data_IF_229792260654
#
_entry.id   IF_229792260654
#
_cell.length_a   1.000
_cell.length_b   1.000
_cell.length_c   1.000
_cell.angle_alpha   90.00
_cell.angle_beta   90.00
_cell.angle_gamma   90.00
#
_symmetry.space_group_name_H-M   'P 1'
#
loop_
_entity.id
_entity.type
_entity.pdbx_description
1 polymer ?
#
# COMPACT_ATOMS: atom_id res chain seq x y z
N UNK A 1 -29.94 -53.80 43.57
CA UNK A 1 -29.88 -52.31 43.81
C UNK A 1 -28.54 -51.89 42.87
N UNK A 2 -29.12 -51.29 41.63
CA UNK A 2 -29.54 -49.72 41.67
C UNK A 2 -27.76 -49.18 42.08
N UNK A 3 -27.08 -48.88 41.53
CA UNK A 3 -27.02 -46.99 40.42
C UNK A 3 -26.17 -47.14 39.65
N UNK A 4 -26.84 -46.26 38.28
CA UNK A 4 -26.19 -46.25 37.30
C UNK A 4 -26.18 -44.49 37.05
N UNK A 5 -25.10 -43.67 36.68
CA UNK A 5 -24.76 -42.92 36.11
C UNK A 5 -26.01 -41.23 36.25
N UNK A 6 -25.57 -39.90 36.94
CA UNK A 6 -24.94 -39.38 35.14
C UNK A 6 -23.16 -38.66 35.55
N UNK A 7 -22.64 -38.78 34.55
CA UNK A 7 -21.76 -38.11 34.20
C UNK A 7 -22.33 -36.78 33.75
N UNK A 8 -21.99 -35.26 34.26
CA UNK A 8 -22.41 -34.03 33.98
C UNK A 8 -21.40 -33.73 33.15
N UNK A 9 -21.51 -34.11 31.87
CA UNK A 9 -20.76 -33.09 30.74
C UNK A 9 -21.31 -31.78 30.39
N UNK A 10 -20.94 -30.52 31.01
CA UNK A 10 -20.56 -29.13 30.91
C UNK A 10 -19.87 -28.88 29.62
N UNK A 11 -21.31 -29.90 28.43
CA UNK A 11 -20.40 -28.42 27.07
C UNK A 11 -20.28 -27.30 27.00
N UNK A 12 -18.98 -26.63 27.05
CA UNK A 12 -18.26 -25.62 27.05
C UNK A 12 -18.86 -24.91 25.77
N UNK A 13 -19.81 -23.69 25.49
CA UNK A 13 -20.18 -23.14 24.27
C UNK A 13 -18.91 -22.21 24.39
N UNK A 14 -17.87 -22.72 23.38
CA UNK A 14 -17.15 -21.77 22.97
C UNK A 14 -17.47 -20.87 21.90
N UNK A 15 -17.58 -19.16 22.20
CA UNK A 15 -17.85 -18.51 21.16
C UNK A 15 -16.55 -18.94 19.86
N UNK A 16 -17.29 -19.80 18.88
CA UNK A 16 -16.14 -19.61 17.62
C UNK A 16 -15.96 -18.08 17.33
N UNK A 17 -14.87 -17.29 17.15
CA UNK A 17 -14.37 -16.30 16.76
C UNK A 17 -14.54 -16.52 15.50
N UNK A 18 -15.97 -16.38 14.50
CA UNK A 18 -15.73 -16.26 13.24
C UNK A 18 -14.33 -15.24 12.72
N UNK A 19 -13.67 -15.28 11.83
CA UNK A 19 -12.76 -14.53 11.20
C UNK A 19 -13.75 -13.09 10.26
N UNK A 20 -13.70 -12.41 10.68
CA UNK A 20 -14.40 -10.98 10.32
C UNK A 20 -14.36 -10.91 8.93
N UNK A 21 -14.86 -11.15 7.89
CA UNK A 21 -14.66 -11.03 7.14
C UNK A 21 -14.32 -9.50 6.68
N UNK A 22 -13.10 -9.47 6.00
CA UNK A 22 -12.89 -8.29 5.41
C UNK A 22 -13.96 -7.56 4.66
N UNK A 23 -14.41 -5.99 4.98
CA UNK A 23 -15.16 -5.29 4.17
C UNK A 23 -15.33 -4.94 2.30
N UNK A 24 -15.73 -4.70 1.93
CA UNK A 24 -16.06 -4.64 0.35
C UNK A 24 -16.23 -6.59 -0.18
N UNK A 25 -16.14 -6.73 -1.52
CA UNK A 25 -16.24 -7.42 -2.27
C UNK A 25 -14.54 -6.74 -3.08
N UNK A 26 -13.51 -7.93 -3.33
CA UNK A 26 -12.60 -7.90 -3.96
C UNK A 26 -12.81 -7.35 -5.10
N UNK A 27 -12.14 -6.41 -5.68
CA UNK A 27 -12.08 -6.27 -7.31
C UNK A 27 -10.75 -6.65 -8.06
N UNK A 28 -9.65 -7.13 -7.54
CA UNK A 28 -8.35 -7.62 -7.78
C UNK A 28 -7.27 -7.71 -7.04
N UNK A 29 -6.42 -8.49 -7.05
CA UNK A 29 -5.41 -8.71 -6.68
C UNK A 29 -3.97 -8.09 -8.12
N UNK A 30 -2.96 -7.13 -7.28
CA UNK A 30 -2.11 -6.89 -8.12
C UNK A 30 -0.85 -7.10 -7.70
N UNK A 31 0.16 -6.91 -8.56
CA UNK A 31 1.43 -6.80 -8.35
C UNK A 31 1.65 -5.30 -8.92
N UNK A 32 2.69 -4.53 -7.71
CA UNK A 32 2.35 -3.05 -8.25
C UNK A 32 3.87 -2.82 -8.52
N UNK A 33 4.14 -2.14 -9.53
CA UNK A 33 5.51 -1.90 -10.14
C UNK A 33 5.33 -0.24 -10.17
N UNK A 34 6.38 0.23 -8.93
CA UNK A 34 6.30 1.93 -8.43
C UNK A 34 7.82 2.35 -9.23
N UNK A 35 7.63 3.52 -9.90
CA UNK A 35 8.39 4.20 -10.31
C UNK A 35 8.82 5.23 -9.92
N UNK A 36 9.94 5.97 -8.73
CA UNK A 36 10.57 7.05 -8.57
C UNK A 36 10.21 8.52 -9.41
N UNK A 37 9.15 9.47 -8.77
CA UNK A 37 9.23 10.36 -9.97
C UNK A 37 9.96 12.13 -9.41
N UNK A 38 9.83 11.81 -7.98
CA UNK A 38 10.55 13.13 -7.35
C UNK A 38 10.99 12.72 -5.67
N UNK A 39 11.85 13.61 -5.21
CA UNK A 39 12.06 13.24 -3.79
C UNK A 39 12.39 14.88 -3.32
N UNK A 40 12.23 15.32 -2.36
CA UNK A 40 12.57 16.44 -1.76
C UNK A 40 12.94 16.04 -0.11
N UNK A 41 12.53 14.74 0.33
CA UNK A 41 13.30 14.51 1.57
C UNK A 41 15.17 14.32 1.67
N UNK A 42 15.48 14.12 0.35
CA UNK A 42 17.07 13.65 0.92
C UNK A 42 17.38 12.69 1.40
N UNK A 43 18.56 12.53 2.08
CA UNK A 43 18.81 11.14 3.27
C UNK A 43 17.48 11.06 4.70
N UNK A 44 16.71 12.18 4.88
CA UNK A 44 16.09 11.85 5.73
C UNK A 44 15.28 11.26 5.98
N UNK A 45 14.67 10.47 4.88
CA UNK A 45 13.83 9.38 4.07
C UNK A 45 14.42 8.88 2.95
N UNK A 46 14.42 7.55 3.51
CA UNK A 46 14.78 6.09 2.58
C UNK A 46 14.13 5.85 1.53
N UNK A 47 14.38 6.49 0.15
CA UNK A 47 13.35 6.28 -1.18
C UNK A 47 14.14 5.69 -2.08
N UNK A 48 13.44 4.38 -2.30
CA UNK A 48 13.85 3.44 -3.56
C UNK A 48 13.86 4.11 -4.73
N UNK A 49 14.45 4.05 -5.41
CA UNK A 49 14.16 4.48 -7.29
C UNK A 49 12.81 3.37 -8.02
N UNK A 50 12.86 2.27 -7.24
CA UNK A 50 11.66 1.20 -7.53
C UNK A 50 11.47 0.73 -6.24
N UNK A 51 10.02 0.53 -6.12
CA UNK A 51 8.77 -0.23 -5.31
C UNK A 51 7.98 -1.68 -6.53
N UNK A 52 8.54 -2.47 -5.65
CA UNK A 52 7.49 -3.85 -5.88
C UNK A 52 6.74 -4.88 -4.81
N UNK A 53 5.53 -4.21 -4.36
CA UNK A 53 4.80 -5.25 -4.18
C UNK A 53 3.81 -5.64 -4.57
N UNK A 54 2.40 -6.13 -3.41
CA UNK A 54 1.13 -6.62 -3.91
C UNK A 54 -0.08 -5.69 -3.17
N UNK A 55 -0.79 -5.43 -3.83
CA UNK A 55 -2.25 -4.45 -2.96
C UNK A 55 -3.34 -5.57 -4.11
N UNK A 56 -4.10 -5.69 -2.50
CA UNK A 56 -5.98 -6.13 -3.25
C UNK A 56 -7.20 -4.98 -2.50
N UNK A 57 -7.04 -4.60 -4.00
CA UNK A 57 -8.23 -3.43 -4.16
C UNK A 57 -9.42 -3.55 -4.25
N UNK A 58 -10.43 -3.27 -2.95
CA UNK A 58 -12.11 -3.45 -2.99
C UNK A 58 -12.84 -2.87 -3.09
N UNK A 59 -13.90 -2.69 -3.65
CA UNK A 59 -15.29 -2.17 -3.51
C UNK A 59 -16.67 -2.57 -2.69
N UNK A 60 -16.94 -1.39 -1.78
CA UNK A 60 -17.33 -1.30 -0.64
C UNK A 60 -18.67 -0.68 -1.45
N UNK A 61 -20.22 -1.15 -1.66
CA UNK A 61 -21.39 -0.01 -1.53
C UNK A 61 -21.42 1.10 -1.40
N UNK A 62 -21.21 2.22 -1.90
CA UNK A 62 -21.91 3.61 -1.44
C UNK A 62 -20.22 4.71 -1.29
N UNK A 63 -19.77 4.13 -2.90
CA UNK A 63 -18.32 4.26 -3.29
C UNK A 63 -16.92 4.51 -2.32
N UNK A 64 -17.02 3.64 -1.20
CA UNK A 64 -16.24 3.56 -0.48
C UNK A 64 -15.14 2.55 -1.24
N UNK A 65 -13.94 2.30 -0.83
CA UNK A 65 -13.01 1.40 -1.47
C UNK A 65 -11.61 0.99 -0.11
N UNK A 66 -10.98 -0.58 -0.42
CA UNK A 66 -10.12 -0.27 0.58
C UNK A 66 -8.87 -0.61 -0.67
N UNK A 67 -7.41 -0.30 0.35
CA UNK A 67 -6.09 -0.30 -0.87
C UNK A 67 -5.62 -0.90 0.60
N UNK A 68 -5.46 -2.56 0.52
CA UNK A 68 -5.10 -3.84 1.09
C UNK A 68 -3.19 -4.45 0.67
N UNK A 69 -2.67 -3.76 1.56
CA UNK A 69 -1.14 -4.05 1.53
C UNK A 69 -1.35 -5.93 1.92
N UNK A 70 -0.80 -6.89 0.85
CA UNK A 70 -0.13 -8.30 1.57
C UNK A 70 0.00 -8.44 3.15
N UNK A 71 1.19 -7.41 3.23
CA UNK A 71 1.24 -7.84 4.97
C UNK A 71 1.56 -5.56 5.82
N UNK A 72 0.33 -5.11 5.62
CA UNK A 72 0.55 -3.84 5.92
C UNK A 72 -0.94 -3.21 6.51
N UNK A 73 -0.95 -2.01 7.03
CA UNK A 73 -2.48 -1.35 7.12
C UNK A 73 -3.29 -1.64 5.82
N UNK A 74 -4.47 -1.44 6.04
CA UNK A 74 -5.48 -0.90 5.10
C UNK A 74 -5.88 0.64 4.96
N UNK A 75 -5.79 0.98 3.69
CA UNK A 75 -6.13 2.77 3.47
C UNK A 75 -7.30 2.49 2.81
N UNK A 76 -8.72 3.53 3.66
CA UNK A 76 -9.71 3.34 3.14
C UNK A 76 -9.92 4.48 2.15
N UNK A 77 -11.20 4.73 1.54
CA UNK A 77 -10.93 5.76 0.74
C UNK A 77 -12.21 5.88 -0.39
N UNK A 78 -12.17 6.76 -1.70
CA UNK A 78 -13.49 6.55 -2.26
C UNK A 78 -12.86 5.47 -3.12
N UNK A 79 -14.05 4.22 -3.79
CA UNK A 79 -13.57 3.38 -5.53
C UNK A 79 -15.03 4.06 -5.91
N UNK A 80 -14.62 4.18 -7.53
CA UNK A 80 -16.20 4.78 -8.25
C UNK A 80 -15.30 4.85 -9.21
N UNK A 81 -16.80 3.29 -10.25
CA UNK A 81 -16.67 3.33 -11.52
C UNK A 81 -14.80 2.97 -12.17
N UNK A 82 -14.03 2.49 -11.12
CA UNK A 82 -13.15 2.05 -11.49
C UNK A 82 -11.98 3.01 -10.86
N UNK A 83 -12.06 4.15 -10.60
CA UNK A 83 -11.07 5.35 -9.90
C UNK A 83 -11.22 5.28 -8.68
N UNK A 84 -9.91 5.33 -8.44
CA UNK A 84 -9.68 5.40 -6.74
C UNK A 84 -9.31 6.62 -5.99
N UNK A 85 -9.17 6.82 -5.02
CA UNK A 85 -8.34 7.37 -4.22
C UNK A 85 -8.28 7.13 -2.84
N UNK A 86 -7.41 6.77 -2.03
CA UNK A 86 -6.56 6.47 -0.81
C UNK A 86 -6.06 7.31 0.10
N UNK A 87 -6.27 7.32 1.41
CA UNK A 87 -5.45 7.80 1.91
C UNK A 87 -5.13 7.14 3.80
N UNK A 88 -3.97 7.40 3.60
CA UNK A 88 -3.17 6.86 4.96
C UNK A 88 -2.26 7.95 5.90
N UNK A 89 -2.65 8.02 6.89
CA UNK A 89 -1.62 9.13 7.56
C UNK A 89 -1.23 8.57 8.89
N UNK A 90 0.15 8.42 9.39
CA UNK A 90 0.99 7.96 10.45
C UNK A 90 1.66 8.48 11.28
N UNK A 91 1.42 9.23 12.33
CA UNK A 91 2.34 10.10 13.33
C UNK A 91 3.65 9.42 13.76
N UNK A 92 4.87 9.55 13.42
CA UNK A 92 6.37 9.44 14.17
C UNK A 92 6.41 10.11 14.71
N UNK A 93 6.94 9.76 16.25
CA UNK A 93 7.28 10.56 17.32
C UNK A 93 9.08 10.42 17.37
N UNK A 94 10.14 11.39 17.03
CA UNK A 94 11.37 11.08 17.22
C UNK A 94 12.00 11.14 18.89
N UNK A 95 12.65 10.58 19.40
CA UNK A 95 13.01 10.45 20.96
C UNK A 95 13.42 11.88 21.00
N UNK A 96 13.90 12.67 22.12
CA UNK A 96 14.60 13.57 22.39
C UNK A 96 14.85 12.61 23.97
N UNK A 97 16.23 12.22 23.50
CA UNK A 97 17.27 11.66 25.02
C UNK A 97 17.67 12.26 26.03
N UNK A 98 17.46 13.87 25.45
CA UNK A 98 17.99 14.50 26.96
C UNK A 98 17.44 15.38 28.11
N UNK A 99 15.93 15.45 27.63
CA UNK A 99 14.97 16.23 28.87
C UNK A 99 13.94 15.47 28.90
N UNK A 100 13.54 14.15 28.50
CA UNK A 100 12.16 14.50 28.78
C UNK A 100 10.50 14.88 27.70
N UNK A 101 10.80 15.69 27.17
CA UNK A 101 10.20 16.57 26.17
C UNK A 101 9.95 15.76 24.66
N UNK A 102 8.63 15.68 24.62
CA UNK A 102 8.25 15.22 23.32
C UNK A 102 9.17 15.60 22.37
N UNK A 103 10.10 14.83 21.40
CA UNK A 103 10.72 15.08 20.35
C UNK A 103 10.52 15.38 19.73
N UNK A 104 10.84 15.86 18.08
CA UNK A 104 10.33 16.04 17.26
C UNK A 104 9.00 15.01 16.65
N UNK A 105 8.05 15.66 16.43
CA UNK A 105 6.62 14.74 15.75
C UNK A 105 6.26 15.05 14.54
N UNK A 106 6.09 14.23 13.61
CA UNK A 106 6.10 14.46 12.28
C UNK A 106 4.86 13.15 11.56
N UNK A 107 3.89 14.02 11.15
CA UNK A 107 2.76 13.24 10.32
C UNK A 107 3.50 12.84 8.87
N UNK A 108 3.67 11.95 8.31
CA UNK A 108 3.61 10.52 7.16
C UNK A 108 2.55 11.01 6.86
N UNK A 109 1.80 11.59 5.49
CA UNK A 109 0.64 11.70 4.68
C UNK A 109 0.77 10.64 3.60
N UNK A 110 0.27 9.55 2.95
CA UNK A 110 0.54 9.21 2.27
C UNK A 110 -1.13 9.08 1.35
N UNK A 111 -0.90 9.51 -0.14
CA UNK A 111 -2.23 9.57 -0.68
C UNK A 111 -2.39 8.83 -2.42
N UNK A 112 -2.75 7.95 -2.56
CA UNK A 112 -2.62 6.79 -3.91
C UNK A 112 -3.88 7.11 -4.73
N UNK A 113 -3.53 7.17 -5.97
CA UNK A 113 -4.34 7.73 -6.80
C UNK A 113 -4.42 7.10 -8.19
N UNK A 114 -5.41 6.31 -8.74
CA UNK A 114 -5.27 5.73 -10.06
C UNK A 114 -6.57 5.56 -10.60
N UNK A 115 -6.76 4.47 -11.80
CA UNK A 115 -7.71 3.62 -12.52
C UNK A 115 -7.85 2.62 -12.69
N UNK A 116 -8.42 2.12 -12.84
CA UNK A 116 -8.55 0.40 -13.41
C UNK A 116 -8.27 0.69 -15.04
N UNK A 117 -7.53 0.23 -15.72
CA UNK A 117 -7.03 -0.40 -17.16
C UNK A 117 -7.19 -1.55 -17.77
N UNK A 118 -8.39 -1.68 -18.95
CA UNK A 118 -8.62 -3.24 -19.90
C UNK A 118 -7.30 -3.31 -20.59
N UNK A 119 -7.00 -4.64 -20.35
CA UNK A 119 -5.85 -5.06 -21.85
C UNK A 119 -5.06 -4.80 -22.39
N UNK A 120 -3.71 -4.58 -21.42
CA UNK A 120 -2.64 -3.60 -21.82
C UNK A 120 -1.61 -4.68 -22.39
N UNK A 121 -1.02 -4.85 -23.06
CA UNK A 121 0.05 -5.77 -23.71
C UNK A 121 1.53 -5.13 -22.98
N UNK A 122 2.17 -5.99 -22.46
CA UNK A 122 3.67 -5.22 -21.79
C UNK A 122 4.55 -5.26 -22.65
N UNK A 123 4.50 -4.22 -23.73
CA UNK A 123 6.15 -4.42 -24.94
C UNK A 123 6.88 -3.58 -24.49
N UNK A 124 7.71 -4.20 -23.30
CA UNK A 124 9.18 -3.75 -23.62
C UNK A 124 9.84 -3.97 -24.96
N UNK A 125 9.64 -3.90 -25.84
CA UNK A 125 10.13 -4.13 -27.07
C UNK A 125 10.11 -2.70 -27.77
N UNK A 126 11.39 -2.43 -27.98
CA UNK A 126 12.34 -1.44 -28.37
C UNK A 126 11.92 -1.75 -30.00
N UNK A 127 11.16 -0.69 -30.38
CA UNK A 127 10.89 -0.83 -32.41
C UNK A 127 12.13 -1.33 -32.94
N UNK A 128 11.84 -1.88 -33.40
CA UNK A 128 13.22 -3.11 -34.57
C UNK A 128 12.09 -3.20 -35.59
N UNK A 129 11.33 -2.80 -36.71
CA UNK A 129 11.00 -3.52 -37.68
C UNK A 129 11.75 -4.81 -38.29
N UNK A 130 11.57 -6.41 -38.17
CA UNK A 130 12.10 -6.73 -38.96
C UNK A 130 11.13 -8.39 -38.86
N UNK A 131 11.36 -9.27 -40.13
CA UNK A 131 10.18 -9.91 -40.42
C UNK A 131 10.07 -11.73 -39.84
N UNK A 132 9.05 -12.54 -39.48
CA UNK A 132 9.42 -13.51 -39.64
C UNK A 132 10.29 -14.60 -39.09
N UNK A 133 9.97 -15.12 -38.19
CA UNK A 133 9.79 -16.56 -37.52
C UNK A 133 8.96 -16.71 -36.33
N UNK A 134 8.37 -18.08 -36.84
CA UNK A 134 7.58 -18.79 -35.18
C UNK A 134 8.50 -19.18 -34.17
N UNK A 135 8.29 -18.02 -33.49
CA UNK A 135 9.34 -18.64 -32.25
C UNK A 135 8.35 -19.38 -30.99
N UNK A 136 8.20 -20.30 -30.85
CA UNK A 136 7.65 -21.96 -30.27
C UNK A 136 8.77 -21.27 -29.15
N UNK A 137 8.76 -20.58 -27.78
CA UNK A 137 8.12 -20.57 -26.90
C UNK A 137 8.93 -18.60 -25.99
N UNK A 138 7.84 -18.33 -25.40
CA UNK A 138 8.28 -17.23 -24.99
C UNK A 138 7.06 -16.30 -24.33
N UNK A 139 5.55 -16.68 -23.57
CA UNK A 139 5.60 -15.80 -23.00
C UNK A 139 4.88 -14.35 -23.77
N UNK A 140 4.24 -14.80 -24.93
CA UNK A 140 3.25 -13.28 -25.26
C UNK A 140 2.55 -12.68 -24.06
N UNK A 141 2.63 -11.51 -23.71
CA UNK A 141 1.90 -11.24 -22.87
C UNK A 141 0.48 -10.57 -23.15
N UNK A 142 -0.38 -11.49 -22.83
CA UNK A 142 -1.79 -11.87 -22.68
C UNK A 142 -2.07 -10.56 -22.58
N UNK A 143 -2.96 -9.24 -22.50
CA UNK A 143 -3.53 -8.36 -22.64
C UNK A 143 -4.37 -8.92 -21.07
N UNK A 144 -3.28 -8.31 -19.71
CA UNK A 144 -4.02 -8.08 -18.79
C UNK A 144 -4.58 -6.68 -18.20
N UNK A 145 -5.94 -7.16 -17.60
CA UNK A 145 -6.02 -6.15 -16.79
C UNK A 145 -4.86 -5.72 -15.84
N UNK A 146 -5.35 -4.15 -15.66
CA UNK A 146 -4.23 -3.56 -14.66
C UNK A 146 -5.31 -2.31 -13.85
N UNK A 147 -4.10 -1.59 -13.31
CA UNK A 147 -4.17 0.16 -12.85
C UNK A 147 -3.21 1.19 -12.83
N UNK A 148 -3.62 2.22 -13.65
CA UNK A 148 -2.33 3.12 -13.66
C UNK A 148 -2.46 4.46 -12.18
N UNK A 149 -1.76 4.63 -12.02
CA UNK A 149 -1.80 5.88 -10.57
C UNK A 149 -0.48 6.28 -9.98
N UNK A 150 -0.70 7.04 -9.22
CA UNK A 150 0.39 7.65 -8.04
C UNK A 150 0.16 7.50 -6.89
N UNK A 151 1.34 7.05 -6.38
CA UNK A 151 1.35 7.85 -4.80
C UNK A 151 2.21 8.81 -4.43
N UNK A 152 1.67 9.62 -3.37
CA UNK A 152 2.63 10.83 -3.08
C UNK A 152 2.59 10.51 -1.82
N UNK A 153 3.57 10.55 -1.01
CA UNK A 153 3.64 10.89 0.38
C UNK A 153 4.39 12.39 0.63
N UNK A 154 3.65 13.03 1.83
CA UNK A 154 4.31 14.38 2.20
C UNK A 154 4.51 13.80 3.76
N UNK A 155 6.11 14.30 4.20
CA UNK A 155 6.17 14.42 5.66
C UNK A 155 6.06 15.58 6.40
N UNK A 156 5.37 15.82 7.18
CA UNK A 156 5.15 17.31 8.12
C UNK A 156 5.22 17.68 9.68
N UNK A 157 6.27 18.43 9.80
CA UNK A 157 6.42 18.55 11.29
C UNK A 157 4.83 18.74 12.30
N UNK A 158 4.75 18.04 12.91
CA UNK A 158 3.04 18.07 13.90
C UNK A 158 2.95 19.66 14.81
N UNK A 159 2.04 20.19 14.60
CA UNK A 159 1.76 21.80 15.14
C UNK A 159 2.52 21.87 16.82
N UNK A 160 3.46 23.02 16.68
CA UNK A 160 4.19 22.53 18.23
C UNK A 160 5.06 21.88 18.36
N UNK A 161 5.29 20.76 17.51
CA UNK A 161 6.68 20.06 17.74
C UNK A 161 7.91 20.48 17.01
N UNK A 162 9.35 20.75 17.84
CA UNK A 162 10.21 21.35 17.28
C UNK A 162 11.28 20.54 16.70
N UNK A 163 11.58 20.53 15.35
CA UNK A 163 11.74 19.22 14.46
C UNK A 163 13.13 20.19 13.94
N UNK A 164 13.73 21.24 14.30
CA UNK A 164 15.47 21.38 13.95
C UNK A 164 16.14 20.73 14.21
N UNK A 165 16.49 19.36 14.73
CA UNK A 165 17.43 18.59 15.04
C UNK A 165 17.49 17.88 13.49
N UNK A 166 16.05 17.83 13.04
CA UNK A 166 16.06 16.54 12.02
C UNK A 166 16.81 17.45 10.81
N UNK A 167 16.98 18.74 10.78
CA UNK A 167 17.18 19.46 9.45
C UNK A 167 18.68 19.19 9.54
N UNK A 168 19.79 19.47 7.98
CA UNK A 168 20.79 19.39 7.81
C UNK A 168 21.67 20.67 8.38
N UNK A 169 21.60 21.38 8.51
CA UNK A 169 21.84 22.66 9.01
C UNK A 169 22.42 22.01 10.69
N UNK A 170 21.46 21.18 11.40
CA UNK A 170 21.67 21.54 12.55
C UNK A 170 22.22 19.71 12.61
N UNK A 171 22.65 19.40 11.53
CA UNK A 171 23.36 17.69 11.81
C UNK A 171 22.45 16.42 11.76
N UNK A 172 21.10 16.71 10.83
CA UNK A 172 20.12 15.98 10.66
C UNK A 172 20.23 15.51 9.50
N UNK A 173 19.34 14.84 8.99
CA UNK A 173 19.32 13.90 7.91
C UNK A 173 18.26 14.49 6.38
N UNK A 174 17.57 15.39 7.16
CA UNK A 174 16.77 16.32 6.40
C UNK A 174 17.02 17.64 5.51
N UNK A 175 16.74 17.84 4.43
CA UNK A 175 17.35 18.74 3.65
C UNK A 175 16.36 20.50 4.30
N UNK A 176 15.10 19.61 4.13
CA UNK A 176 14.07 20.66 4.90
C UNK A 176 12.88 19.73 5.12
N UNK A 177 12.11 20.42 6.20
CA UNK A 177 10.61 20.05 6.33
C UNK A 177 9.15 20.82 6.24
N UNK A 178 8.04 20.99 5.73
CA UNK A 178 7.85 19.66 5.02
C UNK A 178 8.81 19.27 3.99
N UNK A 179 8.81 17.79 3.66
CA UNK A 179 9.10 16.98 2.32
C UNK A 179 8.73 16.15 1.85
N UNK A 180 8.53 15.66 0.87
CA UNK A 180 7.63 14.71 -0.19
C UNK A 180 8.28 14.01 -1.34
N UNK A 181 7.84 12.78 -1.54
CA UNK A 181 8.33 12.00 -2.83
C UNK A 181 7.22 11.19 -3.36
N UNK A 182 6.95 11.42 -4.87
CA UNK A 182 6.27 10.55 -5.39
C UNK A 182 6.32 9.75 -6.34
N UNK A 183 5.75 8.25 -6.87
CA UNK A 183 6.12 7.47 -7.54
C UNK A 183 5.04 7.41 -9.09
N UNK A 184 4.59 6.43 -9.54
CA UNK A 184 4.32 6.27 -10.57
C UNK A 184 4.00 4.93 -10.40
N UNK A 185 2.53 4.71 -10.47
CA UNK A 185 1.95 3.06 -10.34
C UNK A 185 1.59 2.47 -11.03
N UNK A 186 2.14 1.14 -11.46
CA UNK A 186 1.37 0.38 -12.79
C UNK A 186 1.11 -0.83 -11.83
N UNK A 187 -0.56 -1.33 -11.78
CA UNK A 187 -1.09 -2.72 -10.71
C UNK A 187 -1.01 -3.56 -12.31
N UNK A 188 -0.22 -4.62 -12.56
CA UNK A 188 -0.70 -5.95 -13.04
C UNK A 188 -1.63 -7.11 -12.44
N UNK A 189 -2.92 -7.36 -12.53
CA UNK A 189 -3.92 -8.26 -12.19
C UNK A 189 -2.97 -9.61 -12.24
N UNK A 190 -3.42 -9.96 -10.98
CA UNK A 190 -2.75 -11.47 -10.41
C UNK A 190 -3.78 -12.69 -11.08
N UNK A 191 -3.71 -13.13 -11.86
CA UNK A 191 -3.98 -14.81 -12.22
C UNK A 191 -4.72 -15.59 -10.98
N UNK A 192 -3.78 -15.90 -9.87
CA UNK A 192 -4.15 -16.45 -9.04
C UNK A 192 -3.82 -15.49 -8.01
N UNK A 193 -4.88 -15.43 -7.39
CA UNK A 193 -5.04 -14.81 -5.92
C UNK A 193 -4.46 -15.32 -4.65
N UNK A 194 -3.46 -14.31 -4.14
CA UNK A 194 -2.17 -14.53 -3.03
C UNK A 194 -3.04 -14.82 -1.92
N UNK A 195 -3.98 -14.06 -1.38
CA UNK A 195 -4.56 -14.64 -0.19
C UNK A 195 -6.22 -14.99 -0.02
#
# INVERSE_FOLDING_TARGET
MRRLFPFLAALLLLPACRPTKLAGESVGQFRVDGELLETTCGDGHPVLPTLLFHVELRDEPGTIGYWKLSDGPIASGSYEAGAFRFEDATQHVGVDATDGHPGCVVERREVIEGALVQGVTHDGAVGGADAGVPHDGGGDGEPRDGFDGTTTVRITPTAGSECSLLLQPQGGAFPALPCGFSYRLRGTRLEEPLW
#
